data_IF_815480350869
#
_entry.id   IF_815480350869
#
_cell.length_a   1.000
_cell.length_b   1.000
_cell.length_c   1.000
_cell.angle_alpha   90.00
_cell.angle_beta   90.00
_cell.angle_gamma   90.00
#
_symmetry.space_group_name_H-M   'P 1'
#
loop_
_entity.id
_entity.type
_entity.pdbx_description
1 polymer ?
#
# COMPACT_ATOMS: atom_id res chain seq x y z
N UNK A 1 20.45 -12.91 -18.13
CA UNK A 1 20.16 -13.61 -16.77
C UNK A 1 19.34 -13.95 -16.71
N UNK A 2 17.93 -14.24 -16.34
CA UNK A 2 16.99 -14.17 -15.70
C UNK A 2 16.54 -13.86 -14.28
N UNK A 3 16.41 -12.64 -14.05
CA UNK A 3 16.61 -13.28 -12.07
C UNK A 3 14.76 -13.74 -11.67
N UNK A 4 15.68 -14.82 -11.62
CA UNK A 4 14.53 -15.57 -10.13
C UNK A 4 14.35 -14.84 -8.71
N UNK A 5 13.58 -15.15 -8.52
CA UNK A 5 12.65 -14.59 -7.65
C UNK A 5 12.95 -16.00 -6.80
N UNK A 6 13.24 -15.60 -5.24
CA UNK A 6 13.39 -16.50 -4.58
C UNK A 6 11.61 -17.04 -4.03
N UNK A 7 11.98 -18.27 -3.90
CA UNK A 7 10.49 -18.79 -3.56
C UNK A 7 10.37 -18.92 -2.05
N UNK A 8 8.76 -19.03 -1.41
CA UNK A 8 8.45 -18.54 0.18
C UNK A 8 9.46 -19.46 0.84
N UNK A 9 9.82 -20.63 0.76
CA UNK A 9 10.69 -21.14 1.32
C UNK A 9 12.30 -20.82 1.41
N UNK A 10 12.51 -20.30 0.30
CA UNK A 10 13.62 -19.53 0.28
C UNK A 10 14.04 -18.27 0.95
N UNK A 11 12.77 -17.61 0.45
CA UNK A 11 12.64 -16.42 1.54
C UNK A 11 12.61 -16.76 3.16
N UNK A 12 11.93 -17.81 3.32
CA UNK A 12 11.72 -17.96 5.03
C UNK A 12 12.95 -18.17 5.85
N UNK A 13 13.94 -19.27 4.74
CA UNK A 13 14.94 -19.65 5.64
C UNK A 13 16.06 -18.35 5.36
N UNK A 14 16.49 -17.79 4.23
CA UNK A 14 16.61 -16.43 4.54
C UNK A 14 16.17 -15.64 5.47
N UNK A 15 15.11 -15.13 6.03
CA UNK A 15 14.66 -14.61 7.02
C UNK A 15 15.19 -15.27 8.67
N UNK A 16 15.08 -16.56 8.47
CA UNK A 16 15.26 -17.23 9.62
C UNK A 16 16.95 -17.55 10.19
N UNK A 17 17.80 -17.40 8.87
CA UNK A 17 19.13 -17.28 8.86
C UNK A 17 19.49 -15.92 9.35
N UNK A 18 18.80 -14.93 9.34
CA UNK A 18 18.91 -13.44 10.37
C UNK A 18 18.02 -13.32 11.40
N UNK A 19 18.07 -14.41 11.82
CA UNK A 19 17.12 -14.44 13.13
C UNK A 19 17.89 -15.17 14.32
N UNK A 20 19.24 -15.53 13.91
CA UNK A 20 19.95 -15.92 14.76
C UNK A 20 21.36 -14.64 15.28
N UNK A 21 21.21 -13.20 14.86
CA UNK A 21 21.70 -12.24 15.39
C UNK A 21 20.95 -12.01 16.36
N UNK A 22 20.61 -11.96 18.01
CA UNK A 22 20.34 -11.11 18.65
C UNK A 22 19.83 -9.17 18.57
N UNK A 23 19.39 -9.40 17.37
CA UNK A 23 18.80 -7.82 17.28
C UNK A 23 17.68 -7.15 17.39
N UNK A 24 17.21 -6.92 18.73
CA UNK A 24 15.96 -6.45 19.33
C UNK A 24 15.71 -4.79 18.38
N UNK A 25 15.81 -4.98 16.94
CA UNK A 25 15.74 -3.67 16.21
C UNK A 25 14.57 -3.53 15.91
N UNK A 26 13.63 -2.46 15.42
CA UNK A 26 12.49 -1.44 15.52
C UNK A 26 12.02 -1.40 14.24
N UNK A 27 13.09 -1.95 13.50
CA UNK A 27 13.01 -1.81 12.16
C UNK A 27 12.36 -2.59 10.84
N UNK A 28 12.18 -4.07 11.37
CA UNK A 28 11.38 -5.05 10.90
C UNK A 28 9.30 -4.66 10.68
N UNK A 29 9.34 -3.91 9.87
CA UNK A 29 7.55 -3.75 9.84
C UNK A 29 7.45 -5.53 8.96
N UNK A 30 7.40 -6.72 9.70
CA UNK A 30 6.79 -7.74 8.54
C UNK A 30 5.57 -7.54 8.66
N UNK A 31 5.07 -7.05 7.38
CA UNK A 31 4.03 -6.69 6.52
C UNK A 31 3.21 -8.74 6.36
N UNK A 32 2.43 -9.49 7.05
CA UNK A 32 2.71 -10.67 6.83
C UNK A 32 2.62 -11.03 5.37
N UNK A 33 3.79 -12.48 4.82
CA UNK A 33 3.59 -12.93 3.69
C UNK A 33 2.69 -13.33 2.36
N UNK A 34 1.20 -13.28 3.19
CA UNK A 34 -0.05 -13.83 2.58
C UNK A 34 -0.63 -12.98 2.04
N UNK A 35 -0.93 -12.65 0.42
CA UNK A 35 -1.56 -11.58 0.06
C UNK A 35 -3.17 -12.05 0.07
N UNK A 36 -3.43 -13.02 0.66
CA UNK A 36 -5.10 -13.82 0.49
C UNK A 36 -5.79 -14.06 1.73
N UNK A 37 -4.96 -13.44 2.80
CA UNK A 37 -5.41 -13.82 4.30
C UNK A 37 -6.70 -12.76 3.88
N UNK A 38 -6.36 -11.98 3.96
CA UNK A 38 -8.11 -11.17 3.93
C UNK A 38 -8.65 -11.13 3.03
N UNK A 39 -10.36 -11.68 3.58
CA UNK A 39 -10.74 -13.02 2.61
C UNK A 39 -12.18 -12.11 1.78
N UNK A 40 -12.37 -11.53 2.89
CA UNK A 40 -13.31 -10.28 2.29
C UNK A 40 -13.21 -9.04 1.90
N UNK A 41 -14.02 -8.62 1.08
CA UNK A 41 -13.75 -7.16 0.66
C UNK A 41 -14.27 -6.09 1.97
N UNK A 42 -13.01 -4.86 1.96
CA UNK A 42 -14.19 -4.18 3.23
C UNK A 42 -13.09 -4.46 4.22
N UNK A 43 -12.09 -5.87 4.26
CA UNK A 43 -11.56 -5.75 5.69
C UNK A 43 -10.11 -5.20 5.42
N UNK A 44 -9.65 -4.63 6.63
CA UNK A 44 -8.53 -3.91 6.79
C UNK A 44 -7.34 -4.56 8.22
N UNK A 45 -6.34 -4.38 8.09
CA UNK A 45 -5.55 -4.93 9.18
C UNK A 45 -4.26 -3.56 9.05
N UNK A 46 -3.78 -3.16 10.00
CA UNK A 46 -3.43 -2.18 10.60
C UNK A 46 -2.00 -2.81 11.77
N UNK A 47 -0.79 -2.44 11.22
CA UNK A 47 0.49 -3.01 12.23
C UNK A 47 0.68 -1.52 12.81
N UNK A 48 0.72 -0.86 14.29
CA UNK A 48 1.81 -0.05 14.20
C UNK A 48 2.78 0.06 15.16
N UNK A 49 4.35 0.40 14.57
CA UNK A 49 5.69 0.45 14.66
C UNK A 49 5.76 2.04 16.18
N UNK A 50 6.11 1.47 16.86
CA UNK A 50 5.94 2.83 18.21
C UNK A 50 7.19 3.01 18.12
N UNK A 51 8.11 2.80 18.01
CA UNK A 51 9.23 3.47 18.06
C UNK A 51 9.45 4.50 16.39
N UNK A 52 9.46 3.89 15.48
CA UNK A 52 9.51 4.81 14.23
C UNK A 52 7.87 5.69 14.08
N UNK A 53 6.82 5.85 15.15
CA UNK A 53 5.88 6.64 15.04
C UNK A 53 4.92 6.29 13.93
N UNK A 54 5.24 4.79 12.68
CA UNK A 54 4.63 4.39 11.31
C UNK A 54 3.48 3.75 11.72
N UNK A 55 2.53 4.20 11.27
CA UNK A 55 1.56 2.64 10.62
C UNK A 55 1.37 1.79 9.47
N UNK A 56 1.75 0.84 9.35
CA UNK A 56 1.28 -0.23 7.85
C UNK A 56 0.09 -0.38 8.28
N UNK A 57 -0.79 -0.28 6.93
CA UNK A 57 -2.21 -0.18 6.62
C UNK A 57 -2.43 -1.08 5.52
N UNK A 58 -2.79 -2.57 5.50
CA UNK A 58 -3.30 -3.36 4.67
C UNK A 58 -4.82 -3.26 4.52
N UNK A 59 -5.35 -3.55 3.09
CA UNK A 59 -7.00 -3.32 3.14
C UNK A 59 -7.00 -4.12 1.47
N UNK A 60 -8.29 -4.65 1.80
CA UNK A 60 -8.37 -5.57 0.70
C UNK A 60 -10.15 -4.78 -0.13
N UNK A 61 -9.87 -4.62 -1.08
CA UNK A 61 -10.25 -4.54 -2.13
C UNK A 61 -11.10 -5.25 -3.27
N UNK A 62 -10.94 -5.22 -4.63
CA UNK A 62 -10.66 -6.12 -5.37
C UNK A 62 -9.00 -6.82 -5.46
N UNK A 63 -8.31 -6.02 -4.78
CA UNK A 63 -6.95 -6.44 -4.66
C UNK A 63 -6.76 -6.07 -3.36
N UNK A 64 -5.46 -6.51 -2.75
CA UNK A 64 -5.27 -6.28 -1.17
C UNK A 64 -4.17 -4.96 -1.60
N UNK A 65 -4.10 -3.84 -0.88
CA UNK A 65 -3.49 -2.41 -1.43
C UNK A 65 -2.66 -2.90 0.39
N UNK A 66 -1.17 -2.13 0.38
CA UNK A 66 -0.35 -1.65 1.12
C UNK A 66 -0.01 -1.03 1.44
N UNK A 67 0.09 0.13 2.41
CA UNK A 67 0.02 1.36 2.68
C UNK A 67 0.69 1.91 3.78
N UNK A 68 2.08 2.80 3.87
CA UNK A 68 2.56 3.22 4.90
C UNK A 68 2.29 4.61 5.21
N UNK A 69 2.57 5.04 6.55
CA UNK A 69 1.78 6.08 6.99
C UNK A 69 2.27 6.73 7.95
N UNK A 70 3.06 8.14 8.29
CA UNK A 70 3.56 8.42 9.51
C UNK A 70 2.68 9.28 10.51
N UNK A 71 1.39 9.63 9.74
CA UNK A 71 0.24 10.68 10.42
C UNK A 71 -0.86 10.01 10.68
N UNK A 72 -1.34 9.08 9.97
CA UNK A 72 -2.34 8.85 10.33
C UNK A 72 -2.21 7.69 11.74
N UNK A 73 -1.60 7.84 12.28
CA UNK A 73 -1.54 6.86 13.80
C UNK A 73 -2.43 6.22 14.38
N UNK A 74 -3.88 6.47 14.14
CA UNK A 74 -5.07 6.11 14.72
C UNK A 74 -5.56 4.60 14.32
N UNK A 75 -5.16 3.94 14.87
CA UNK A 75 -5.30 2.32 14.55
C UNK A 75 -6.67 1.90 14.35
N UNK A 76 -7.59 2.35 14.60
CA UNK A 76 -8.85 1.83 14.57
C UNK A 76 -10.25 2.55 13.95
N UNK A 77 -10.22 3.39 13.13
CA UNK A 77 -11.70 4.06 12.99
C UNK A 77 -11.21 3.57 11.08
N UNK A 78 -12.33 2.74 10.92
CA UNK A 78 -12.90 3.15 9.42
C UNK A 78 -13.77 4.70 9.80
N UNK A 79 -12.97 4.84 8.51
CA UNK A 79 -13.81 6.64 9.11
C UNK A 79 -15.28 6.93 7.63
N UNK A 80 -14.51 6.30 6.61
CA UNK A 80 -15.29 6.40 5.21
C UNK A 80 -15.87 5.26 4.68
N UNK A 81 -17.28 5.07 4.13
CA UNK A 81 -17.65 4.12 3.24
C UNK A 81 -17.73 4.75 2.05
N UNK A 82 -16.90 3.81 0.84
CA UNK A 82 -17.39 4.04 -0.36
C UNK A 82 -17.77 2.80 -1.58
N UNK A 83 -18.82 3.56 -2.24
CA UNK A 83 -19.86 2.67 -2.74
C UNK A 83 -19.02 2.05 -4.21
N UNK A 84 -18.96 0.57 -3.93
CA UNK A 84 -18.08 -0.05 -4.72
C UNK A 84 -19.12 -0.69 -6.53
N UNK A 85 -18.55 -1.05 -7.10
CA UNK A 85 -19.63 -2.00 -8.13
C UNK A 85 -19.05 -3.57 -7.87
N UNK A 86 -19.89 -4.00 -7.63
CA UNK A 86 -20.14 -5.85 -7.36
C UNK A 86 -20.92 -6.30 -8.35
N UNK A 87 -20.79 -7.50 -8.52
CA UNK A 87 -21.82 -8.17 -9.73
C UNK A 87 -23.11 -8.14 -9.38
N UNK A 88 -24.14 -7.88 -9.85
CA UNK A 88 -25.32 -7.15 -9.00
C UNK A 88 -25.79 -6.24 -8.92
N UNK A 89 -25.00 -5.27 -8.33
CA UNK A 89 -25.20 -3.85 -8.59
C UNK A 89 -24.25 -3.47 -7.58
N UNK A 90 -24.39 -2.55 -6.60
CA UNK A 90 -23.00 -1.94 -5.90
C UNK A 90 -24.02 -2.01 -4.37
N UNK A 91 -22.04 -1.80 -3.45
CA UNK A 91 -21.92 -2.44 -2.03
C UNK A 91 -21.10 -1.22 -1.74
N UNK A 92 -21.66 -0.98 -0.17
CA UNK A 92 -20.73 0.20 0.92
C UNK A 92 -19.47 -0.95 0.71
N UNK A 93 -18.68 -0.10 0.57
CA UNK A 93 -17.11 -0.95 1.56
C UNK A 93 -16.35 0.34 2.30
N UNK A 94 -16.25 -0.31 3.62
CA UNK A 94 -15.71 -0.09 4.41
C UNK A 94 -14.24 0.55 4.02
N UNK A 95 -13.79 1.62 4.06
CA UNK A 95 -11.91 2.36 3.82
C UNK A 95 -11.51 2.67 5.23
N UNK A 96 -10.50 2.63 5.03
CA UNK A 96 -9.33 3.30 6.11
C UNK A 96 -9.12 4.67 5.83
N UNK A 97 -9.10 5.69 6.93
CA UNK A 97 -8.54 7.32 6.50
C UNK A 97 -7.18 7.02 5.23
N UNK A 98 -6.67 6.00 5.67
CA UNK A 98 -5.09 6.85 4.72
C UNK A 98 -5.04 6.34 3.71
N UNK A 99 -6.39 5.76 2.92
CA UNK A 99 -6.46 5.05 1.61
C UNK A 99 -6.96 6.31 1.21
N UNK A 100 -7.84 6.83 1.89
CA UNK A 100 -8.78 8.05 1.47
C UNK A 100 -7.97 9.47 0.83
N UNK A 101 -6.95 9.79 2.38
CA UNK A 101 -6.33 10.37 2.32
C UNK A 101 -5.31 10.96 1.17
N UNK A 102 -4.76 9.40 1.50
CA UNK A 102 -3.88 8.86 -0.27
C UNK A 102 -4.31 9.36 -1.16
N UNK A 103 -5.56 8.47 -1.73
CA UNK A 103 -6.54 8.68 -2.58
C UNK A 103 -6.94 10.25 -3.13
N UNK A 104 -6.87 11.24 -2.30
CA UNK A 104 -6.95 12.73 -2.63
C UNK A 104 -5.64 13.04 -2.63
N UNK A 105 -4.58 13.18 -2.67
CA UNK A 105 -3.55 13.86 -2.54
C UNK A 105 -2.87 13.32 -3.51
N UNK A 106 -2.59 12.37 -3.99
CA UNK A 106 -1.52 11.08 -5.17
C UNK A 106 -1.37 11.80 -6.53
N UNK A 107 -2.82 12.39 -7.03
CA UNK A 107 -2.71 12.54 -8.57
C UNK A 107 -2.31 13.81 -8.63
N UNK A 108 -1.80 14.85 -7.81
CA UNK A 108 -1.06 16.39 -8.20
C UNK A 108 -0.04 16.40 -8.88
N UNK A 109 0.82 14.97 -9.52
CA UNK A 109 2.29 15.13 -10.26
C UNK A 109 0.89 14.56 -11.42
N UNK A 110 0.08 13.70 -11.94
CA UNK A 110 -0.27 13.14 -13.21
C UNK A 110 -1.30 14.14 -13.33
N UNK A 111 -2.10 14.86 -12.56
CA UNK A 111 -2.83 16.30 -13.26
C UNK A 111 -1.75 17.23 -13.48
N UNK A 112 -0.64 17.59 -13.30
CA UNK A 112 0.19 18.63 -13.96
C UNK A 112 0.70 18.18 -15.25
N UNK A 113 1.07 17.16 -15.13
CA UNK A 113 1.31 16.34 -16.30
C UNK A 113 0.26 15.94 -17.78
N UNK A 114 -1.23 16.15 -17.05
CA UNK A 114 -1.87 15.77 -18.29
C UNK A 114 -2.13 17.27 -18.80
N UNK A 115 -2.25 18.42 -17.58
CA UNK A 115 -2.54 19.35 -18.40
C UNK A 115 -1.01 20.42 -19.48
N UNK A 116 -0.03 19.51 -19.06
CA UNK A 116 1.70 19.90 -20.01
C UNK A 116 1.27 19.60 -20.98
N UNK A 117 0.53 17.72 -20.88
CA UNK A 117 0.39 17.63 -22.51
C UNK A 117 -0.67 17.72 -23.10
N UNK A 118 -1.48 18.12 -22.75
CA UNK A 118 -2.80 19.21 -23.04
C UNK A 118 -2.47 20.22 -23.60
N UNK A 119 -1.97 20.97 -23.53
CA UNK A 119 -1.87 22.98 -23.61
C UNK A 119 0.07 23.18 -24.10
N UNK A 120 0.79 22.07 -23.87
CA UNK A 120 2.07 22.51 -23.89
C UNK A 120 2.61 22.01 -25.35
N UNK A 121 2.67 23.00 -26.35
CA UNK A 121 3.42 22.31 -27.30
C UNK A 121 4.59 21.98 -27.56
N UNK A 122 4.66 21.03 -27.64
CA UNK A 122 6.31 20.16 -28.07
C UNK A 122 7.16 20.69 -29.15
N UNK A 123 7.95 21.85 -28.45
CA UNK A 123 8.99 22.16 -30.18
C UNK A 123 10.33 21.04 -30.38
N UNK A 124 10.09 20.38 -30.84
CA UNK A 124 10.93 18.89 -31.22
C UNK A 124 12.57 19.65 -31.88
N UNK A 125 13.66 19.58 -30.71
CA UNK A 125 14.87 20.15 -30.33
C UNK A 125 15.91 18.61 -30.90
N UNK A 126 16.79 18.80 -31.27
CA UNK A 126 17.85 17.73 -31.85
C UNK A 126 18.57 17.21 -30.03
N UNK A 127 18.51 18.41 -29.32
CA UNK A 127 19.56 18.19 -27.94
C UNK A 127 18.47 18.16 -26.80
N UNK A 128 18.80 17.23 -25.71
CA UNK A 128 17.90 16.91 -24.47
C UNK A 128 18.17 17.98 -23.71
#
# INVERSE_FOLDING_TARGET
MARKFPTAEEALEYIDSLSDEEYDDPEMIIIPPEPDALKQRGTSDALFNKANKMAAVRWNDNRVVSLLSNFEVTTTKVHSKVQRRVEGGRMDVDVPLCVTSYNKYKNGVDLFDCHMENYFTSIQGKKW
#
